data_IF_783669769396
#
_entry.id   IF_783669769396
#
_cell.length_a   1.000
_cell.length_b   1.000
_cell.length_c   1.000
_cell.angle_alpha   90.00
_cell.angle_beta   90.00
_cell.angle_gamma   90.00
#
_symmetry.space_group_name_H-M   'P 1'
#
loop_
_entity.id
_entity.type
_entity.pdbx_description
1 polymer ?
#
# COMPACT_ATOMS: atom_id res chain seq x y z
N UNK A 1 9.93 9.04 1.88
CA UNK A 1 8.61 9.27 2.15
C UNK A 1 8.38 8.76 4.13
N UNK A 2 7.83 9.88 4.57
CA UNK A 2 7.87 9.97 5.92
C UNK A 2 6.79 8.98 6.83
N UNK A 3 6.01 7.80 5.74
CA UNK A 3 5.07 7.33 6.46
C UNK A 3 3.82 8.20 6.90
N UNK A 4 3.34 9.14 6.42
CA UNK A 4 2.12 9.95 6.52
C UNK A 4 1.36 9.39 5.77
N UNK A 5 0.05 9.67 6.50
CA UNK A 5 -1.17 9.50 5.71
C UNK A 5 -2.21 10.56 6.30
N UNK A 6 -3.38 10.86 5.39
CA UNK A 6 -4.49 11.78 5.11
C UNK A 6 -5.95 10.68 4.29
N UNK A 7 -6.88 10.94 5.16
CA UNK A 7 -7.71 11.09 4.49
C UNK A 7 -8.80 12.05 3.59
N UNK A 8 -8.96 11.89 2.32
CA UNK A 8 -9.34 13.33 1.84
C UNK A 8 -10.78 12.96 1.02
N UNK A 9 -11.77 13.76 0.71
CA UNK A 9 -13.14 13.75 0.68
C UNK A 9 -13.66 13.58 -0.59
N UNK A 10 -14.16 13.05 -1.40
CA UNK A 10 -14.45 12.73 -2.62
C UNK A 10 -13.35 11.99 -3.29
N UNK A 11 -13.72 11.74 -4.60
CA UNK A 11 -12.04 11.23 -5.74
C UNK A 11 -11.79 12.13 -6.65
N UNK A 12 -12.11 13.46 -6.76
CA UNK A 12 -11.61 14.05 -7.37
C UNK A 12 -9.88 15.06 -6.68
N UNK A 13 -9.37 14.78 -6.48
CA UNK A 13 -7.94 15.46 -5.84
C UNK A 13 -6.58 14.75 -6.08
N UNK A 14 -5.70 15.86 -6.76
CA UNK A 14 -4.74 15.99 -7.18
C UNK A 14 -3.77 15.93 -5.99
N UNK A 15 -3.43 14.17 -5.40
CA UNK A 15 -2.48 14.53 -4.46
C UNK A 15 -0.91 14.77 -4.62
N UNK A 16 -0.31 15.00 -5.65
CA UNK A 16 1.13 15.90 -6.00
C UNK A 16 0.90 17.41 -5.83
N UNK A 17 -0.43 18.03 -5.44
CA UNK A 17 -0.83 19.65 -5.42
C UNK A 17 -0.62 19.72 -3.85
N UNK A 18 -0.96 19.07 -3.32
CA UNK A 18 -1.37 19.18 -1.56
C UNK A 18 0.01 19.48 -0.87
N UNK A 19 0.05 19.62 0.51
CA UNK A 19 0.69 20.31 1.18
C UNK A 19 1.47 18.84 1.91
N UNK A 20 2.79 19.24 1.75
CA UNK A 20 3.85 17.56 2.75
C UNK A 20 4.61 18.30 3.73
N UNK A 21 5.23 17.95 4.46
CA UNK A 21 6.15 18.36 5.28
C UNK A 21 7.77 18.40 4.75
N UNK A 22 8.41 19.69 5.03
CA UNK A 22 9.45 19.65 4.58
C UNK A 22 10.66 18.13 3.88
N UNK A 23 10.78 17.83 3.17
CA UNK A 23 11.36 16.63 2.55
C UNK A 23 10.69 15.09 2.39
N UNK A 24 9.55 15.66 2.49
CA UNK A 24 8.34 14.67 1.81
C UNK A 24 7.24 14.61 0.82
N UNK A 25 6.93 13.94 0.22
CA UNK A 25 6.18 13.84 -0.84
C UNK A 25 5.21 13.10 -0.84
N UNK A 26 4.18 13.06 -2.25
CA UNK A 26 3.45 12.10 -2.57
C UNK A 26 4.08 10.44 -2.95
N UNK A 27 3.34 9.69 -2.21
CA UNK A 27 4.30 8.18 -2.51
C UNK A 27 2.89 7.60 -3.28
N UNK A 28 1.71 7.21 -2.44
CA UNK A 28 0.46 6.68 -2.86
C UNK A 28 -0.80 7.17 -2.84
N UNK A 29 -1.51 6.73 -3.44
CA UNK A 29 -3.17 7.03 -3.18
C UNK A 29 -3.95 5.27 -3.54
N UNK A 30 -4.78 5.11 -2.44
CA UNK A 30 -5.98 4.64 -2.72
C UNK A 30 -7.41 5.26 -2.72
N UNK A 31 -8.44 4.87 -3.67
CA UNK A 31 -9.64 5.35 -3.68
C UNK A 31 -10.95 4.13 -3.09
N UNK A 32 -11.58 4.28 -2.23
CA UNK A 32 -12.95 3.46 -1.96
C UNK A 32 -13.63 4.73 -1.11
N UNK A 33 -14.70 3.58 0.08
CA UNK A 33 -15.36 4.41 0.68
C UNK A 33 -15.12 4.76 2.22
N UNK A 34 -15.32 5.69 3.41
CA UNK A 34 -14.55 5.68 4.19
C UNK A 34 -15.06 4.74 5.07
N UNK A 35 -16.09 3.82 4.91
CA UNK A 35 -16.42 2.59 5.97
C UNK A 35 -15.45 1.31 5.17
N UNK A 36 -14.62 1.04 4.39
CA UNK A 36 -14.00 0.18 4.29
C UNK A 36 -12.37 0.82 4.86
N UNK A 37 -11.36 -0.64 5.28
CA UNK A 37 -10.39 -0.49 5.69
C UNK A 37 -9.32 0.68 4.99
N UNK A 38 -8.19 1.12 5.15
CA UNK A 38 -7.69 1.10 4.28
C UNK A 38 -6.00 0.45 4.86
N UNK A 39 -5.66 -0.46 3.98
CA UNK A 39 -4.60 -1.44 4.18
C UNK A 39 -3.03 -1.25 3.75
N UNK A 40 -2.37 -1.00 4.78
CA UNK A 40 -1.05 -0.25 4.37
C UNK A 40 -0.21 -1.98 4.02
N UNK A 41 0.94 -1.67 3.29
CA UNK A 41 1.91 -3.09 3.77
C UNK A 41 3.40 -2.12 3.53
N UNK A 42 4.21 -2.67 4.05
CA UNK A 42 5.34 -2.40 4.20
C UNK A 42 6.75 -2.64 3.59
N UNK A 43 7.48 -2.23 3.73
CA UNK A 43 8.69 -3.00 2.90
C UNK A 43 9.47 -4.18 3.35
N UNK A 44 8.84 -4.76 4.89
CA UNK A 44 9.15 -5.98 5.33
C UNK A 44 8.48 -7.11 4.42
N UNK A 45 7.53 -6.76 3.82
CA UNK A 45 5.82 -7.79 3.34
C UNK A 45 4.81 -7.32 4.26
N UNK A 46 4.92 -6.65 5.55
CA UNK A 46 3.81 -7.18 6.06
C UNK A 46 2.65 -6.02 6.22
N UNK A 47 1.30 -6.38 6.92
CA UNK A 47 0.01 -5.47 5.75
C UNK A 47 -0.41 -5.27 7.50
N UNK A 48 -1.10 -3.58 7.53
CA UNK A 48 -1.99 -3.15 8.58
C UNK A 48 -3.16 -2.85 8.00
N UNK A 49 -3.86 -2.65 8.93
CA UNK A 49 -5.39 -1.71 8.97
C UNK A 49 -5.66 -1.00 9.72
N UNK A 50 -6.11 0.53 8.83
CA UNK A 50 -6.74 1.22 9.65
C UNK A 50 -8.26 1.59 9.35
N UNK A 51 -8.91 1.87 9.96
CA UNK A 51 -10.53 2.49 9.44
C UNK A 51 -10.51 3.76 8.79
N UNK A 52 -10.42 3.96 7.60
CA UNK A 52 -10.54 4.67 6.50
C UNK A 52 -10.86 6.48 7.18
N UNK A 53 -12.02 6.18 7.81
CA UNK A 53 -12.97 7.79 8.60
C UNK A 53 -12.02 8.17 9.69
N UNK A 54 -11.26 6.98 10.45
CA UNK A 54 -10.51 7.36 11.40
C UNK A 54 -9.15 8.28 10.83
N UNK A 55 -8.78 8.78 9.40
CA UNK A 55 -7.61 9.35 9.68
C UNK A 55 -7.67 10.14 9.76
N UNK A 56 -6.83 11.53 9.46
CA UNK A 56 -6.59 12.61 9.54
C UNK A 56 -7.19 13.67 8.15
N UNK A 57 -7.71 14.50 8.41
CA UNK A 57 -8.23 15.31 7.31
C UNK A 57 -7.04 15.85 6.31
N UNK A 58 -7.51 15.53 5.08
CA UNK A 58 -6.39 16.16 3.99
C UNK A 58 -6.54 17.55 3.35
N UNK A 59 -7.21 18.50 4.99
CA UNK A 59 -6.76 20.01 4.87
C UNK A 59 -5.32 20.34 5.82
N UNK A 60 -4.92 19.13 6.53
CA UNK A 60 -3.62 19.10 6.69
C UNK A 60 -2.65 18.24 6.21
N UNK A 61 -1.42 17.97 6.77
CA UNK A 61 -0.20 17.25 6.02
C UNK A 61 -0.61 15.86 6.82
N UNK A 62 -1.41 15.32 7.37
CA UNK A 62 -1.75 13.97 7.99
C UNK A 62 -1.52 13.98 9.42
N UNK A 63 -0.86 13.19 9.41
CA UNK A 63 -0.57 12.06 10.25
C UNK A 63 -0.28 10.94 10.58
N UNK A 64 1.16 10.87 11.07
CA UNK A 64 1.98 9.52 10.96
C UNK A 64 1.79 7.82 11.17
N UNK A 65 2.09 7.24 10.49
CA UNK A 65 1.42 5.97 10.32
C UNK A 65 2.07 4.82 11.47
N UNK A 66 3.19 5.56 11.93
CA UNK A 66 4.02 4.61 13.13
C UNK A 66 3.30 5.02 14.17
N UNK A 67 2.61 6.38 14.28
CA UNK A 67 2.00 6.66 15.71
C UNK A 67 0.71 5.55 16.02
N UNK A 68 0.58 4.70 14.69
CA UNK A 68 -1.14 3.87 14.80
C UNK A 68 -0.20 2.63 15.09
N UNK A 69 0.90 2.52 14.25
CA UNK A 69 1.31 0.70 13.96
C UNK A 69 2.43 1.06 14.41
N UNK A 70 2.71 -0.45 14.34
CA UNK A 70 3.91 -0.94 15.16
C UNK A 70 4.96 -1.69 14.26
N UNK A 71 5.35 -1.14 13.07
CA UNK A 71 5.93 -2.15 12.07
C UNK A 71 7.21 -1.99 12.64
N UNK A 72 8.40 -2.70 12.00
CA UNK A 72 9.46 -3.42 12.47
C UNK A 72 10.00 -2.38 12.39
N UNK A 73 11.70 -1.92 12.51
CA UNK A 73 12.53 -0.76 13.16
C UNK A 73 13.26 -0.53 11.38
N UNK A 74 13.19 0.35 11.19
CA UNK A 74 13.83 0.93 9.64
C UNK A 74 12.47 0.29 8.39
N UNK A 75 11.20 -0.08 9.06
CA UNK A 75 10.67 -0.66 7.86
C UNK A 75 10.15 0.70 7.05
N UNK A 76 9.64 0.90 6.01
CA UNK A 76 9.03 1.77 5.49
C UNK A 76 7.67 1.36 5.17
N UNK A 77 6.88 2.01 4.86
CA UNK A 77 5.45 1.71 4.06
C UNK A 77 5.76 1.65 2.77
N UNK A 78 5.51 1.01 1.68
CA UNK A 78 5.81 1.04 0.40
C UNK A 78 4.21 0.96 -0.59
N UNK A 79 2.81 1.04 0.30
CA UNK A 79 1.88 1.57 -0.46
C UNK A 79 0.21 1.65 0.80
N UNK A 80 -0.52 1.28 0.06
CA UNK A 80 -2.02 1.52 0.73
C UNK A 80 -2.80 0.74 -0.43
N UNK A 81 -4.24 -0.31 0.33
CA UNK A 81 -4.69 -0.62 -1.13
C UNK A 81 -6.25 -0.29 0.08
N UNK A 82 -7.44 -0.45 -0.95
CA UNK A 82 -8.45 0.20 -0.68
C UNK A 82 -9.66 -0.28 -2.32
N UNK A 83 -10.27 -0.92 -1.70
CA UNK A 83 -11.15 -2.23 -2.62
C UNK A 83 -12.43 -2.73 -1.59
N UNK A 84 -13.00 -3.51 -2.40
CA UNK A 84 -13.63 -4.18 -1.72
C UNK A 84 -13.41 -6.05 -1.40
N UNK A 85 -13.95 -6.34 -0.16
CA UNK A 85 -12.68 -7.58 0.27
C UNK A 85 -12.39 -8.40 -0.73
N UNK A 86 -13.33 -9.01 -1.65
CA UNK A 86 -13.17 -10.30 -2.50
C UNK A 86 -11.91 -9.63 -3.70
N UNK A 87 -11.75 -8.69 -4.17
CA UNK A 87 -10.85 -7.68 -5.07
C UNK A 87 -9.55 -8.33 -4.76
N UNK A 88 -9.15 -8.95 -5.66
CA UNK A 88 -7.71 -9.23 -5.78
C UNK A 88 -6.69 -8.16 -6.46
N UNK A 89 -5.69 -8.42 -5.72
CA UNK A 89 -3.97 -7.61 -5.35
C UNK A 89 -2.94 -8.32 -5.87
N UNK A 90 -2.02 -7.66 -6.58
CA UNK A 90 -0.81 -8.26 -7.01
C UNK A 90 -0.24 -7.98 -5.81
N UNK A 91 0.50 -8.38 -4.72
CA UNK A 91 1.74 -8.29 -4.39
C UNK A 91 2.84 -8.95 -4.35
N UNK A 92 4.18 -8.00 -4.87
CA UNK A 92 5.49 -8.45 -5.18
C UNK A 92 6.30 -8.13 -4.12
N UNK A 93 7.86 -8.61 -4.48
CA UNK A 93 8.82 -7.91 -4.36
C UNK A 93 9.88 -7.67 -5.18
N UNK A 94 10.77 -6.65 -5.15
CA UNK A 94 11.58 -6.33 -6.47
C UNK A 94 12.81 -7.68 -6.79
N UNK A 95 12.85 -9.08 -5.48
CA UNK A 95 13.68 -10.32 -6.10
C UNK A 95 12.95 -11.07 -6.89
N UNK A 96 11.98 -10.49 -7.50
CA UNK A 96 10.98 -11.13 -8.45
C UNK A 96 9.89 -12.53 -8.17
N UNK A 97 9.51 -12.35 -6.77
CA UNK A 97 8.23 -13.04 -6.34
C UNK A 97 7.59 -12.13 -5.89
N UNK A 98 6.10 -12.80 -6.59
CA UNK A 98 4.79 -12.47 -6.20
C UNK A 98 3.76 -13.04 -6.25
N UNK A 99 2.88 -12.55 -5.96
CA UNK A 99 1.41 -13.66 -5.89
C UNK A 99 0.01 -12.76 -6.22
N UNK A 100 -1.01 -13.29 -6.44
CA UNK A 100 -2.22 -12.84 -6.55
C UNK A 100 -2.77 -13.03 -5.27
N UNK A 101 -3.83 -12.21 -4.38
CA UNK A 101 -4.35 -12.13 -2.88
C UNK A 101 -5.56 -11.02 -3.22
N UNK A 102 -6.52 -11.72 -2.16
CA UNK A 102 -7.51 -11.00 -2.30
C UNK A 102 -7.70 -9.82 -1.15
N UNK A 103 -8.10 -9.08 -1.12
CA UNK A 103 -7.81 -7.75 -0.28
C UNK A 103 -8.31 -8.65 1.30
N UNK A 104 -9.53 -9.27 1.40
CA UNK A 104 -9.51 -9.64 2.71
C UNK A 104 -8.30 -10.39 3.44
N UNK A 105 -7.46 -11.52 2.75
CA UNK A 105 -6.82 -12.06 3.07
C UNK A 105 -5.64 -11.07 4.16
N UNK A 106 -5.70 -10.13 3.33
CA UNK A 106 -4.62 -8.84 3.78
C UNK A 106 -4.97 -7.88 4.90
N UNK A 107 -6.44 -8.13 5.74
CA UNK A 107 -6.94 -7.69 6.81
C UNK A 107 -6.40 -7.85 8.22
N UNK A 108 -6.04 -7.16 8.79
CA UNK A 108 -5.60 -7.70 10.58
C UNK A 108 -5.83 -6.41 11.04
N UNK A 109 -5.92 -6.89 12.46
CA UNK A 109 -6.37 -6.12 13.71
C UNK A 109 -5.07 -5.72 14.27
N UNK A 110 -4.12 -6.41 14.20
CA UNK A 110 -3.06 -6.43 14.96
C UNK A 110 -2.02 -4.75 14.46
N UNK A 111 -2.39 -4.61 15.53
CA UNK A 111 -0.88 -3.48 15.18
C UNK A 111 0.74 -3.36 14.75
N UNK A 112 0.75 -4.71 15.13
CA UNK A 112 2.11 -4.68 14.41
C UNK A 112 2.27 -5.92 13.26
N UNK A 113 0.53 -5.69 12.58
CA UNK A 113 0.53 -6.23 11.34
C UNK A 113 0.41 -8.02 11.28
N UNK A 114 0.33 -8.44 10.18
CA UNK A 114 0.25 -9.63 9.37
C UNK A 114 1.28 -10.08 8.64
N UNK A 115 2.42 -10.52 8.87
CA UNK A 115 2.99 -11.07 7.60
C UNK A 115 2.35 -11.94 6.41
N UNK A 116 2.53 -11.06 5.31
CA UNK A 116 2.12 -11.62 4.11
C UNK A 116 2.87 -11.84 2.74
N UNK A 117 3.47 -11.15 2.74
CA UNK A 117 4.77 -11.32 1.73
C UNK A 117 6.40 -11.85 2.27
N UNK A 118 6.57 -12.47 2.19
CA UNK A 118 8.32 -13.00 2.29
C UNK A 118 9.42 -12.15 1.49
N UNK A 119 10.08 -11.75 2.27
CA UNK A 119 10.69 -10.41 1.45
C UNK A 119 12.16 -10.92 1.99
N UNK A 120 13.37 -11.37 0.78
CA UNK A 120 14.56 -11.62 1.43
C UNK A 120 15.66 -10.61 1.97
N UNK A 121 16.37 -10.77 2.51
CA UNK A 121 17.82 -9.65 2.89
C UNK A 121 18.06 -9.06 1.93
N UNK A 122 17.64 -7.86 1.76
CA UNK A 122 17.87 -6.32 1.02
C UNK A 122 17.35 -6.26 -0.17
N UNK A 123 16.30 -7.20 -0.50
CA UNK A 123 15.09 -6.58 -1.08
C UNK A 123 14.06 -5.88 -0.84
N UNK A 124 12.55 -5.32 -1.58
CA UNK A 124 12.06 -4.82 -0.98
C UNK A 124 10.96 -4.85 -1.14
N UNK A 125 9.63 -5.13 -0.87
CA UNK A 125 8.30 -4.77 -1.57
C UNK A 125 7.98 -3.70 -2.45
N UNK A 126 7.39 -3.94 -3.22
CA UNK A 126 6.94 -2.99 -4.44
C UNK A 126 5.39 -2.62 -4.06
N UNK A 127 5.29 -1.62 -5.24
CA UNK A 127 3.73 -0.98 -4.56
C UNK A 127 2.49 -1.46 -5.18
N UNK A 128 1.94 -2.03 -4.29
CA UNK A 128 0.38 -2.96 -4.58
C UNK A 128 -0.04 -2.61 -5.65
N UNK A 129 -0.54 -3.55 -6.55
CA UNK A 129 -1.51 -3.53 -7.74
C UNK A 129 -2.68 -4.39 -8.02
N UNK A 130 -3.86 -3.61 -8.29
CA UNK A 130 -5.13 -3.81 -8.16
C UNK A 130 -4.62 -5.31 -9.17
N UNK A 131 -5.78 -5.96 -9.12
CA UNK A 131 -6.07 -7.31 -10.22
C UNK A 131 -7.22 -6.85 -11.12
N UNK A 132 -7.71 -5.79 -12.15
CA UNK A 132 -9.20 -5.63 -12.67
C UNK A 132 -9.97 -6.46 -12.91
N UNK A 133 -9.32 -7.29 -13.48
CA UNK A 133 -10.19 -8.57 -14.22
C UNK A 133 -9.42 -9.91 -14.07
N UNK A 134 -9.88 -11.28 -13.76
CA UNK A 134 -9.64 -12.00 -14.39
C UNK A 134 -8.48 -12.62 -15.13
N UNK A 135 -8.67 -12.34 -16.12
CA UNK A 135 -7.84 -12.25 -17.63
C UNK A 135 -6.69 -11.20 -17.69
N UNK A 136 -6.60 -10.00 -16.84
CA UNK A 136 -5.54 -9.26 -16.67
C UNK A 136 -4.11 -9.74 -16.44
N UNK A 137 -3.32 -8.83 -17.85
CA UNK A 137 -2.06 -9.23 -17.97
C UNK A 137 -0.94 -8.83 -17.07
N UNK A 138 -0.60 -9.64 -15.67
CA UNK A 138 0.88 -9.58 -15.19
C UNK A 138 1.67 -8.88 -16.16
N UNK A 139 2.23 -7.71 -16.30
CA UNK A 139 3.37 -7.33 -16.58
C UNK A 139 4.76 -6.91 -15.51
N UNK A 140 5.77 -7.39 -15.70
CA UNK A 140 6.91 -7.56 -14.95
C UNK A 140 8.30 -6.61 -15.82
N UNK A 141 8.83 -5.78 -15.30
CA UNK A 141 9.84 -4.97 -15.65
C UNK A 141 10.96 -5.46 -14.81
N UNK A 142 12.19 -5.90 -15.03
CA UNK A 142 13.55 -5.64 -14.82
C UNK A 142 14.22 -4.51 -14.93
N UNK A 143 14.97 -3.84 -13.57
CA UNK A 143 16.34 -3.66 -13.97
C UNK A 143 17.23 -3.17 -14.82
N UNK A 144 17.37 -4.90 -15.60
CA UNK A 144 18.03 -5.16 -16.42
C UNK A 144 17.36 -5.01 -18.41
N UNK A 145 16.26 -3.99 -18.06
CA UNK A 145 15.33 -3.98 -19.57
C UNK A 145 14.64 -5.02 -20.08
N UNK A 146 14.38 -6.43 -19.12
CA UNK A 146 13.94 -7.02 -19.12
C UNK A 146 12.26 -7.17 -19.30
N UNK A 147 11.56 -7.22 -20.17
CA UNK A 147 9.77 -7.53 -19.89
C UNK A 147 9.50 -8.83 -19.95
N UNK A 148 8.64 -8.93 -18.69
CA UNK A 148 7.78 -10.28 -18.89
C UNK A 148 6.20 -9.88 -18.79
N UNK A 149 5.54 -10.32 -19.64
CA UNK A 149 3.90 -10.28 -19.65
C UNK A 149 3.29 -11.90 -19.90
N UNK A 150 2.66 -12.00 -18.25
CA UNK A 150 2.15 -13.12 -18.28
C UNK A 150 1.04 -12.71 -17.62
N UNK A 151 0.18 -14.37 -17.48
CA UNK A 151 -1.48 -14.44 -17.48
C UNK A 151 -1.87 -14.90 -15.87
#
# INVERSE_FOLDING_TARGET
>A
TGGWVRAAKGHDIDPRTLSYKSGDGFQAMAHGRSLQPAVFIDSTGRTYCLPAHSLASARGQGEPLSGRLNPPDGAKFAGVMMSEPEDLWLLASDAGYGFAVRLKELITDRRAGKSVLNVPAGAATLPPVPIPAADALVVVVSSAGKLLALR
#
